data_IF_284749111061
#
_entry.id   IF_284749111061
#
_cell.length_a   1.000
_cell.length_b   1.000
_cell.length_c   1.000
_cell.angle_alpha   90.00
_cell.angle_beta   90.00
_cell.angle_gamma   90.00
#
_symmetry.space_group_name_H-M   'P 1'
#
loop_
_entity.id
_entity.type
_entity.pdbx_description
1 polymer ?
#
# COMPACT_ATOMS: atom_id res chain seq x y z
N UNK A 1 -1.97 6.24 4.92
CA UNK A 1 -1.98 4.91 5.55
C UNK A 1 -1.17 4.59 5.72
N UNK A 2 -0.29 3.79 6.74
CA UNK A 2 0.93 3.00 6.11
C UNK A 2 0.54 1.93 5.98
N UNK A 3 0.98 0.88 4.96
CA UNK A 3 0.64 -0.23 4.39
C UNK A 3 1.04 -0.90 5.46
N UNK A 4 1.50 -1.12 6.58
CA UNK A 4 2.01 -1.86 7.76
C UNK A 4 0.79 -2.49 8.19
N UNK A 5 -0.55 -1.57 7.89
CA UNK A 5 -1.58 -1.75 9.06
C UNK A 5 -2.47 -3.03 8.05
N UNK A 6 -2.24 -3.03 6.46
CA UNK A 6 -3.12 -4.07 5.24
C UNK A 6 -2.53 -5.14 5.22
N UNK A 7 -1.21 -5.68 6.27
CA UNK A 7 -0.50 -6.65 6.56
C UNK A 7 -0.85 -7.51 7.51
N UNK A 8 -1.75 -7.27 8.87
CA UNK A 8 -1.72 -7.71 10.13
C UNK A 8 -3.36 -8.75 10.17
N UNK A 9 -2.98 -9.27 10.72
CA UNK A 9 -4.51 -10.02 11.68
C UNK A 9 -4.76 -9.18 12.46
N UNK A 10 -5.49 -8.55 12.20
CA UNK A 10 -6.08 -7.13 13.32
C UNK A 10 -6.73 -6.13 12.37
N UNK A 11 -7.97 -6.06 13.10
CA UNK A 11 -9.69 -5.50 12.46
C UNK A 11 -8.96 -3.48 12.67
N UNK A 12 -9.38 -3.14 12.20
CA UNK A 12 -10.35 -3.29 10.79
C UNK A 12 -10.10 -3.80 9.37
N UNK A 13 -10.78 -4.78 9.29
CA UNK A 13 -10.28 -5.44 7.71
C UNK A 13 -11.11 -4.61 6.76
N UNK A 14 -11.99 -3.67 7.06
CA UNK A 14 -13.10 -3.04 6.02
C UNK A 14 -12.02 -1.29 5.96
N UNK A 15 -12.23 -0.85 4.94
CA UNK A 15 -11.27 0.43 4.87
C UNK A 15 -12.22 1.40 3.57
N UNK A 16 -12.31 2.46 3.93
CA UNK A 16 -12.24 3.51 3.22
C UNK A 16 -11.04 4.21 2.91
N UNK A 17 -11.27 4.15 1.52
CA UNK A 17 -9.71 4.66 0.68
C UNK A 17 -10.57 6.30 -0.07
N UNK A 18 -9.79 7.78 0.77
CA UNK A 18 -10.99 8.70 0.18
C UNK A 18 -10.00 9.83 -0.94
N UNK A 19 -10.11 9.84 -2.14
CA UNK A 19 -9.46 10.49 -2.75
C UNK A 19 -9.33 9.46 -4.55
N UNK A 20 -8.28 10.02 -5.43
CA UNK A 20 -8.66 9.70 -6.48
C UNK A 20 -7.66 8.66 -6.72
N UNK A 21 -8.68 7.89 -8.08
CA UNK A 21 -7.99 6.63 -8.29
C UNK A 21 -6.23 6.69 -9.01
N UNK A 22 -6.40 7.77 -10.05
CA UNK A 22 -4.67 7.83 -10.05
C UNK A 22 -3.55 7.49 -8.59
N UNK A 23 -4.03 8.25 -8.11
CA UNK A 23 -3.14 7.80 -6.94
C UNK A 23 -2.85 6.07 -6.63
N UNK A 24 -3.83 5.64 -6.80
CA UNK A 24 -3.67 3.84 -7.17
C UNK A 24 -2.43 3.06 -7.10
N UNK A 25 -2.13 3.49 -8.51
CA UNK A 25 -0.73 3.06 -8.64
C UNK A 25 0.28 2.95 -7.79
N UNK A 26 0.29 4.18 -6.82
CA UNK A 26 1.15 4.13 -5.55
C UNK A 26 1.19 3.28 -4.12
N UNK A 27 0.08 2.92 -3.92
CA UNK A 27 -0.58 1.96 -3.02
C UNK A 27 -0.10 0.70 -3.71
N UNK A 28 -0.32 -0.15 -5.08
CA UNK A 28 -0.31 -1.01 -5.72
C UNK A 28 1.14 -1.49 -5.96
N UNK A 29 1.90 -0.38 -6.12
CA UNK A 29 3.66 -0.22 -5.89
C UNK A 29 4.07 -0.40 -4.58
N UNK A 30 3.53 -0.06 -3.47
CA UNK A 30 3.63 -0.89 -2.09
C UNK A 30 3.45 -2.00 -1.52
N UNK A 31 1.93 -2.43 -2.05
CA UNK A 31 2.02 -3.67 -2.04
C UNK A 31 2.80 -4.57 -2.79
N UNK A 32 3.39 -4.32 -4.05
CA UNK A 32 3.96 -5.43 -4.66
C UNK A 32 5.70 -5.22 -3.73
N UNK A 33 5.86 -4.70 -3.04
CA UNK A 33 7.24 -4.72 -1.97
C UNK A 33 7.16 -5.24 -1.04
N UNK A 34 5.72 -5.68 -0.74
CA UNK A 34 5.14 -6.55 0.34
C UNK A 34 5.55 -8.16 -0.15
N UNK A 35 6.24 -9.02 0.43
CA UNK A 35 6.52 -10.70 -0.03
C UNK A 35 5.28 -11.06 0.08
N UNK A 36 4.32 -11.79 -0.88
CA UNK A 36 3.28 -12.60 -0.73
C UNK A 36 2.43 -12.42 -0.49
N UNK A 37 1.60 -10.83 -1.28
CA UNK A 37 0.98 -10.22 -0.43
C UNK A 37 0.20 -10.23 -2.12
N UNK A 38 -1.19 -10.59 -2.66
CA UNK A 38 -1.78 -10.62 -3.34
C UNK A 38 -2.80 -8.92 -3.44
N UNK A 39 -2.60 -8.06 -4.42
CA UNK A 39 -3.16 -7.17 -4.31
C UNK A 39 -4.00 -6.65 -6.03
N UNK A 40 -5.47 -7.36 -5.50
CA UNK A 40 -6.17 -7.63 -6.85
C UNK A 40 -7.29 -5.85 -6.88
N UNK A 41 -7.17 -5.08 -8.24
CA UNK A 41 -8.14 -4.48 -8.56
C UNK A 41 -9.45 -4.75 -9.12
N UNK A 42 -10.45 -3.79 -8.49
CA UNK A 42 -12.20 -4.54 -9.12
C UNK A 42 -12.44 -2.69 -9.59
N UNK A 43 -13.28 -2.60 -10.46
CA UNK A 43 -13.36 -1.60 -10.74
C UNK A 43 -14.98 -1.56 -10.70
N UNK A 44 -15.22 -1.19 -9.68
CA UNK A 44 -16.51 -0.22 -8.85
C UNK A 44 -17.88 -0.08 -9.84
N UNK A 45 -17.13 0.65 -10.76
CA UNK A 45 -17.62 1.61 -12.26
C UNK A 45 -18.72 0.38 -13.38
N UNK A 46 -17.94 -0.97 -13.22
CA UNK A 46 -18.23 -2.08 -14.00
C UNK A 46 -19.23 -2.52 -13.09
N UNK A 47 -19.08 -3.17 -11.82
CA UNK A 47 -20.15 -3.61 -10.76
C UNK A 47 -21.66 -2.95 -10.76
N UNK A 48 -22.58 -2.01 -11.52
CA UNK A 48 -23.65 -1.51 -11.44
C UNK A 48 -24.63 -2.24 -11.59
N UNK A 49 -24.72 -3.62 -11.99
CA UNK A 49 -25.37 -4.38 -12.19
C UNK A 49 -25.02 -6.12 -11.53
N UNK A 50 -25.70 -7.37 -11.48
CA UNK A 50 -25.45 -8.11 -10.82
C UNK A 50 -24.05 -8.96 -11.98
N UNK A 51 -24.29 -8.93 -13.27
CA UNK A 51 -23.73 -9.41 -14.04
C UNK A 51 -22.35 -8.94 -14.64
N UNK A 52 -22.33 -7.18 -14.51
CA UNK A 52 -21.25 -6.97 -14.31
C UNK A 52 -20.24 -6.53 -12.83
N UNK A 53 -20.71 -7.29 -11.80
CA UNK A 53 -20.41 -7.43 -10.60
C UNK A 53 -19.48 -8.88 -10.59
N UNK A 54 -19.89 -9.74 -11.50
CA UNK A 54 -19.48 -11.13 -11.35
C UNK A 54 -18.69 -10.56 -12.42
N UNK A 55 -18.59 -10.86 -13.15
CA UNK A 55 -17.43 -10.18 -14.81
C UNK A 55 -16.36 -9.60 -14.11
N UNK A 56 -16.75 -8.27 -13.73
CA UNK A 56 -15.29 -7.62 -13.18
C UNK A 56 -14.69 -8.36 -11.98
N UNK A 57 -15.18 -9.38 -10.84
CA UNK A 57 -14.62 -9.96 -9.81
C UNK A 57 -14.04 -11.32 -10.25
N UNK A 58 -14.80 -12.30 -11.51
CA UNK A 58 -13.99 -13.27 -11.77
C UNK A 58 -12.86 -13.06 -12.30
N UNK A 59 -13.20 -11.75 -13.21
CA UNK A 59 -11.97 -11.52 -14.05
C UNK A 59 -10.77 -10.70 -13.08
N UNK A 60 -10.71 -10.47 -12.13
CA UNK A 60 -9.95 -9.43 -11.33
C UNK A 60 -9.50 -10.87 -10.06
N UNK A 61 -10.02 -11.64 -9.82
CA UNK A 61 -9.26 -13.21 -8.76
C UNK A 61 -9.53 -14.17 -9.39
N UNK A 62 -9.26 -13.99 -11.35
CA UNK A 62 -9.01 -14.75 -11.99
C UNK A 62 -10.12 -16.68 -11.89
N UNK A 63 -11.06 -16.19 -11.47
CA UNK A 63 -12.24 -17.21 -10.95
C UNK A 63 -12.26 -18.28 -12.43
N UNK A 64 -12.24 -19.62 -11.75
CA UNK A 64 -12.14 -20.55 -12.57
C UNK A 64 -13.37 -20.75 -13.96
N UNK A 65 -13.21 -21.55 -14.60
CA UNK A 65 -13.77 -21.80 -15.78
C UNK A 65 -15.50 -22.41 -15.64
N UNK A 66 -15.29 -22.93 -14.29
CA UNK A 66 -16.72 -23.44 -13.81
C UNK A 66 -17.69 -22.50 -12.99
N UNK A 67 -17.37 -20.97 -12.79
CA UNK A 67 -17.49 -20.36 -12.03
C UNK A 67 -19.12 -19.69 -12.68
N UNK A 68 -19.98 -20.13 -11.80
CA UNK A 68 -21.83 -20.28 -12.19
C UNK A 68 -22.20 -18.88 -12.48
N UNK A 69 -21.63 -17.91 -12.28
CA UNK A 69 -21.90 -16.55 -11.98
C UNK A 69 -23.23 -15.91 -11.09
N UNK A 70 -23.13 -17.04 -9.96
CA UNK A 70 -24.44 -16.26 -9.08
C UNK A 70 -23.86 -16.01 -7.28
N UNK A 71 -24.26 -15.89 -7.03
CA UNK A 71 -24.10 -15.31 -4.99
C UNK A 71 -23.44 -16.66 -4.65
N UNK A 72 -24.25 -17.98 -4.76
CA UNK A 72 -23.18 -18.84 -4.31
C UNK A 72 -21.85 -19.32 -4.55
N UNK A 73 -21.94 -19.59 -6.08
CA UNK A 73 -20.94 -19.19 -6.96
C UNK A 73 -19.53 -18.85 -6.49
N UNK A 74 -20.17 -17.12 -6.52
CA UNK A 74 -19.53 -16.01 -5.66
C UNK A 74 -18.66 -16.47 -4.30
N UNK A 75 -19.52 -16.72 -3.87
CA UNK A 75 -18.94 -16.87 -2.27
C UNK A 75 -18.02 -17.89 -2.11
N UNK A 76 -18.66 -19.15 -3.06
CA UNK A 76 -17.54 -20.00 -2.88
C UNK A 76 -16.00 -19.76 -3.22
N UNK A 77 -16.50 -19.33 -4.31
CA UNK A 77 -14.93 -18.63 -5.44
C UNK A 77 -14.11 -17.50 -4.19
N UNK A 78 -14.74 -16.72 -3.63
CA UNK A 78 -14.18 -15.89 -2.61
C UNK A 78 -13.61 -16.51 -1.21
N UNK A 79 -14.04 -18.03 -0.77
CA UNK A 79 -13.49 -18.59 0.29
C UNK A 79 -12.45 -19.25 -0.15
N UNK A 80 -12.50 -20.07 -1.65
CA UNK A 80 -11.59 -20.64 -2.65
C UNK A 80 -10.68 -20.05 -3.22
N UNK A 81 -9.52 -19.71 -2.57
CA UNK A 81 -8.50 -18.88 -3.63
C UNK A 81 -7.44 -19.92 -3.96
N UNK A 82 -7.34 -21.41 -3.71
CA UNK A 82 -6.23 -22.30 -4.24
C UNK A 82 -5.46 -22.05 -5.26
N UNK A 83 -6.00 -21.32 -6.66
CA UNK A 83 -5.67 -20.90 -7.66
C UNK A 83 -4.42 -19.62 -7.35
N UNK A 84 -5.02 -18.69 -6.41
CA UNK A 84 -3.94 -17.48 -6.33
C UNK A 84 -3.78 -17.36 -4.67
N UNK A 85 -2.48 -18.33 -4.36
CA UNK A 85 -1.94 -18.46 -3.27
C UNK A 85 -0.91 -17.10 -2.60
N UNK A 86 -1.54 -17.03 -1.47
CA UNK A 86 -0.91 -15.65 -1.26
C UNK A 86 -0.78 -15.66 0.75
N UNK A 87 0.03 -15.11 1.45
CA UNK A 87 0.08 -15.04 2.68
C UNK A 87 -0.77 -13.48 3.13
N UNK A 88 -1.59 -13.43 2.56
CA UNK A 88 -2.51 -11.50 2.54
C UNK A 88 -3.12 -11.74 0.95
N UNK A 89 -4.81 -11.18 1.56
CA UNK A 89 -5.23 -10.08 -0.11
C UNK A 89 -5.70 -8.75 0.59
N UNK A 90 -5.07 -7.92 -0.67
CA UNK A 90 -5.85 -6.78 -0.28
C UNK A 90 -6.76 -6.85 -1.84
N UNK A 91 -8.02 -6.28 -1.33
CA UNK A 91 -9.04 -6.44 -2.67
C UNK A 91 -9.50 -4.58 -2.65
N UNK A 92 -9.03 -4.15 -3.61
CA UNK A 92 -8.62 -2.80 -4.13
C UNK A 92 -10.26 -2.57 -4.82
N UNK A 93 -10.91 -1.76 -4.24
CA UNK A 93 -12.33 -1.28 -4.56
C UNK A 93 -12.11 0.27 -5.66
N UNK A 94 -12.16 0.59 -6.92
CA UNK A 94 -12.05 1.82 -7.44
C UNK A 94 -13.59 2.37 -7.80
N UNK A 95 -14.12 3.55 -7.32
CA UNK A 95 -15.55 4.20 -8.00
C UNK A 95 -16.38 3.01 -6.45
N UNK A 96 -16.02 2.90 -5.80
CA UNK A 96 -16.95 1.79 -5.03
C UNK A 96 -18.20 2.15 -4.09
N UNK A 97 -18.56 3.81 -4.09
CA UNK A 97 -19.99 4.43 -4.28
C UNK A 97 -20.54 3.95 -5.30
N UNK A 98 -20.11 3.53 -6.50
CA UNK A 98 -21.09 3.01 -7.84
C UNK A 98 -20.95 1.74 -7.64
N UNK A 99 -21.28 0.84 -6.43
CA UNK A 99 -20.95 -0.60 -7.22
C UNK A 99 -22.91 -0.74 -6.69
N UNK A 100 -23.75 -1.92 -7.48
CA UNK A 100 -25.00 -1.87 -7.05
C UNK A 100 -25.60 -0.62 -6.91
N UNK A 101 -25.61 0.59 -6.48
CA UNK A 101 -25.71 2.00 -6.12
C UNK A 101 -27.19 1.91 -6.12
N UNK A 102 -28.23 1.43 -7.36
CA UNK A 102 -29.58 1.62 -7.03
C UNK A 102 -29.91 -0.05 -6.69
N UNK A 103 -29.47 -1.12 -5.90
CA UNK A 103 -30.09 -2.05 -5.87
C UNK A 103 -29.32 -2.73 -4.36
N UNK A 104 -30.13 -2.14 -3.90
CA UNK A 104 -29.94 -1.90 -2.15
C UNK A 104 -29.94 -3.65 -1.54
N UNK A 105 -30.82 -4.19 -2.04
CA UNK A 105 -31.15 -6.13 -1.38
C UNK A 105 -29.71 -6.49 -2.26
N UNK A 106 -29.35 -6.49 -3.32
CA UNK A 106 -28.17 -6.98 -3.84
C UNK A 106 -26.68 -6.56 -3.46
N UNK A 107 -27.04 -5.21 -3.21
CA UNK A 107 -25.67 -4.36 -1.89
C UNK A 107 -25.40 -5.35 -0.55
N UNK A 108 -26.75 -5.33 -0.42
CA UNK A 108 -26.54 -6.39 0.99
C UNK A 108 -26.01 -7.84 0.97
N UNK A 109 -26.46 -8.76 -0.14
CA UNK A 109 -25.48 -9.91 -0.20
C UNK A 109 -24.54 -9.78 -0.14
N UNK A 110 -23.89 -8.63 -1.04
CA UNK A 110 -22.32 -8.56 -1.34
C UNK A 110 -21.52 -8.33 -0.60
N UNK A 111 -22.52 -7.31 0.72
CA UNK A 111 -21.14 -7.02 1.66
C UNK A 111 -21.54 -7.93 2.62
N UNK A 112 -22.73 -9.13 2.87
CA UNK A 112 -22.70 -10.39 4.41
C UNK A 112 -21.65 -11.33 3.30
N UNK A 113 -21.68 -11.34 1.87
CA UNK A 113 -19.96 -12.67 1.48
C UNK A 113 -19.13 -12.01 2.14
N UNK A 114 -18.61 -10.56 2.01
CA UNK A 114 -17.67 -10.11 1.86
C UNK A 114 -17.35 -10.47 3.73
N UNK A 115 -18.47 -9.87 4.22
CA UNK A 115 -17.86 -10.02 5.90
C UNK A 115 -17.33 -11.77 6.14
N UNK A 116 -18.14 -12.55 5.53
CA UNK A 116 -18.10 -13.83 5.66
C UNK A 116 -16.60 -14.41 5.38
N UNK A 117 -16.17 -14.13 4.20
CA UNK A 117 -15.16 -14.07 3.46
C UNK A 117 -13.91 -13.72 4.56
N UNK A 118 -14.22 -12.64 5.22
CA UNK A 118 -13.04 -11.79 6.08
C UNK A 118 -13.30 -12.55 7.00
N UNK A 119 -14.31 -13.31 8.03
CA UNK A 119 -14.26 -14.23 9.10
C UNK A 119 -13.31 -15.37 8.65
N UNK A 120 -14.10 -15.99 7.80
CA UNK A 120 -13.29 -17.51 7.53
C UNK A 120 -11.71 -17.32 7.03
N UNK A 121 -11.49 -16.29 6.63
CA UNK A 121 -9.66 -16.11 6.25
C UNK A 121 -9.21 -15.92 7.45
N UNK A 122 -9.70 -15.01 8.29
CA UNK A 122 -8.43 -14.31 9.47
C UNK A 122 -9.25 -15.23 10.51
N UNK A 123 -9.45 -15.81 10.35
CA UNK A 123 -9.93 -17.37 11.51
C UNK A 123 -9.33 -18.40 11.28
N UNK A 124 -9.12 -18.69 9.69
CA UNK A 124 -8.44 -20.09 9.47
C UNK A 124 -9.53 -21.18 9.23
N UNK A 125 -9.33 -21.71 8.49
CA UNK A 125 -10.31 -23.52 8.49
C UNK A 125 -9.67 -24.31 8.83
N UNK A 126 -10.13 -25.35 9.60
CA UNK A 126 -9.17 -26.40 10.14
C UNK A 126 -10.03 -27.62 10.13
N UNK A 127 -11.44 -28.15 8.98
CA UNK A 127 -12.29 -28.96 8.78
C UNK A 127 -11.71 -29.50 7.75
N UNK A 128 -10.91 -29.50 6.97
CA UNK A 128 -10.55 -30.23 5.97
C UNK A 128 -8.90 -30.80 6.08
N UNK A 129 -8.60 -31.63 5.33
CA UNK A 129 -7.25 -32.30 4.85
C UNK A 129 -6.18 -30.90 4.46
N UNK A 130 -6.56 -30.43 4.13
CA UNK A 130 -5.96 -29.29 4.09
C UNK A 130 -6.06 -27.91 4.69
N UNK A 131 -5.70 -27.38 6.39
CA UNK A 131 -5.68 -26.43 6.86
C UNK A 131 -5.66 -24.89 6.32
N UNK A 132 -6.41 -24.06 6.16
CA UNK A 132 -6.06 -22.47 6.14
C UNK A 132 -5.60 -21.89 6.94
N UNK A 133 -4.29 -21.87 6.97
CA UNK A 133 -3.75 -21.09 8.36
C UNK A 133 -4.80 -19.18 8.12
N UNK A 134 -4.86 -18.47 9.92
CA UNK A 134 -5.40 -17.26 9.77
C UNK A 134 -4.59 -16.26 8.59
N UNK A 135 -5.19 -15.91 8.06
CA UNK A 135 -4.86 -15.44 6.91
C UNK A 135 -5.04 -13.75 6.44
N UNK A 136 -4.28 -12.53 6.25
CA UNK A 136 -4.81 -11.42 6.51
C UNK A 136 -5.65 -11.22 5.32
N UNK A 137 -6.68 -10.74 5.13
CA UNK A 137 -8.00 -10.61 4.09
C UNK A 137 -8.76 -8.97 4.25
N UNK A 138 -8.17 -8.02 3.47
CA UNK A 138 -8.64 -6.95 3.50
C UNK A 138 -9.32 -6.33 2.54
N UNK A 139 -10.35 -5.33 2.55
CA UNK A 139 -11.17 -4.72 1.33
C UNK A 139 -11.44 -2.99 2.01
N UNK A 140 -10.66 -2.88 0.86
CA UNK A 140 -10.54 -1.55 0.20
C UNK A 140 -11.64 -0.01 -0.41
N UNK A 141 -12.30 0.18 -0.07
CA UNK A 141 -13.23 0.94 -0.52
C UNK A 141 -13.15 2.37 -1.16
N UNK A 142 -11.98 2.47 -2.41
CA UNK A 142 -11.92 4.04 -2.99
C UNK A 142 -13.65 4.77 -3.31
N UNK A 143 -13.54 6.31 -2.78
CA UNK A 143 -14.32 6.99 -2.82
C UNK A 143 -13.76 8.70 -3.18
N UNK A 144 -14.03 9.21 -4.22
CA UNK A 144 -14.04 10.81 -4.06
C UNK A 144 -14.25 11.24 -2.55
N UNK A 145 -14.12 12.15 -2.54
CA UNK A 145 -14.42 13.14 -1.09
C UNK A 145 -16.33 13.56 -1.02
N UNK A 146 -16.24 13.90 -2.01
CA UNK A 146 -17.89 14.27 -2.02
C UNK A 146 -19.21 13.23 -1.84
N UNK A 147 -18.54 11.64 -1.63
CA UNK A 147 -18.77 10.30 -1.59
C UNK A 147 -18.72 9.79 -0.46
N UNK A 148 -17.54 10.27 0.30
CA UNK A 148 -17.50 9.83 1.23
C UNK A 148 -17.96 9.79 2.40
N UNK A 149 -19.41 10.60 3.06
CA UNK A 149 -19.99 10.27 3.83
C UNK A 149 -21.19 9.48 3.53
N UNK A 150 -21.59 8.92 2.56
CA UNK A 150 -22.77 8.35 1.97
C UNK A 150 -22.30 7.34 1.71
N UNK A 151 -21.31 6.62 1.56
CA UNK A 151 -20.85 5.77 0.94
C UNK A 151 -20.62 5.42 2.60
N UNK A 152 -20.18 5.64 3.31
CA UNK A 152 -19.56 4.87 4.41
C UNK A 152 -20.91 4.49 5.54
N UNK A 153 -22.45 5.47 5.44
CA UNK A 153 -22.98 5.46 5.68
C UNK A 153 -24.05 3.85 5.36
N UNK A 154 -23.60 4.01 4.15
CA UNK A 154 -24.00 2.86 3.19
C UNK A 154 -23.31 1.53 3.49
N UNK A 155 -22.54 1.40 3.82
CA UNK A 155 -21.50 0.08 4.47
C UNK A 155 -22.39 0.48 5.85
N UNK A 156 -22.59 0.56 6.51
CA UNK A 156 -22.64 0.85 8.20
C UNK A 156 -24.29 0.03 7.96
N UNK A 157 -25.04 0.90 7.25
CA UNK A 157 -26.58 0.27 6.86
C UNK A 157 -27.10 -1.33 6.24
N UNK A 158 -25.78 -1.82 5.56
CA UNK A 158 -25.44 -3.13 5.32
C UNK A 158 -24.76 -3.84 6.10
N UNK A 159 -24.37 -3.42 6.96
CA UNK A 159 -23.91 -4.45 8.40
C UNK A 159 -22.35 -4.26 8.65
N UNK A 160 -21.93 -3.26 7.90
CA UNK A 160 -20.18 -2.91 8.40
C UNK A 160 -20.25 -2.25 9.38
N UNK A 161 -19.81 -2.64 10.65
CA UNK A 161 -20.06 -2.14 12.20
C UNK A 161 -18.47 -1.32 12.13
N UNK A 162 -17.02 -1.91 11.65
CA UNK A 162 -15.65 -1.30 11.86
C UNK A 162 -14.78 -1.00 10.85
N UNK A 163 -15.24 0.32 10.21
CA UNK A 163 -14.71 0.80 8.98
C UNK A 163 -13.57 1.96 9.30
N UNK A 164 -12.14 1.42 8.74
CA UNK A 164 -11.50 2.37 8.90
C UNK A 164 -11.39 3.38 7.85
N UNK A 165 -10.84 4.71 8.13
CA UNK A 165 -10.86 6.15 6.72
C UNK A 165 -9.70 6.77 6.51
N UNK A 166 -9.08 6.05 5.52
CA UNK A 166 -7.79 7.13 5.26
C UNK A 166 -7.84 7.90 3.84
N UNK A 167 -6.67 8.79 3.81
CA UNK A 167 -6.86 9.73 2.45
C UNK A 167 -6.02 9.55 1.68
N UNK A 168 -6.18 8.63 0.24
CA UNK A 168 -5.13 8.39 -0.60
C UNK A 168 -4.87 10.14 -0.66
N UNK A 169 -2.93 9.92 -0.38
CA UNK A 169 -2.17 11.34 -0.48
C UNK A 169 -1.78 10.96 -2.27
N UNK A 170 -1.48 12.00 -2.79
CA UNK A 170 -0.16 12.22 -3.92
C UNK A 170 0.88 12.50 -3.31
N UNK A 171 1.41 11.04 -3.98
CA UNK A 171 3.37 11.07 -2.62
C UNK A 171 3.73 12.01 -3.80
N UNK A 172 4.28 13.09 -2.82
CA UNK A 172 5.82 13.83 -3.30
C UNK A 172 6.58 13.19 -3.48
N UNK A 173 6.89 12.54 -4.56
CA UNK A 173 8.11 11.94 -5.14
C UNK A 173 9.28 12.57 -4.34
N UNK A 174 9.19 14.00 -4.59
CA UNK A 174 10.15 14.83 -3.97
C UNK A 174 10.51 14.52 -2.47
N UNK A 175 9.29 14.03 -1.58
CA UNK A 175 9.89 14.41 -0.02
C UNK A 175 9.37 12.66 0.25
N UNK A 176 9.55 11.76 -0.91
CA UNK A 176 10.04 10.21 -0.95
C UNK A 176 11.42 10.12 -0.61
N UNK A 177 11.99 10.72 -1.58
CA UNK A 177 13.45 10.14 -2.47
C UNK A 177 14.18 11.07 -1.10
N UNK A 178 13.16 12.40 -0.07
CA UNK A 178 14.52 13.00 0.83
C UNK A 178 14.26 12.08 1.92
N UNK A 179 13.13 11.30 2.11
CA UNK A 179 13.11 9.90 3.44
C UNK A 179 14.60 8.88 3.09
N UNK A 180 13.74 8.68 1.69
CA UNK A 180 14.97 7.34 1.82
C UNK A 180 16.64 7.82 1.68
N UNK A 181 16.52 8.60 0.67
CA UNK A 181 17.96 9.38 0.59
C UNK A 181 18.62 9.88 2.37
N UNK A 182 17.99 10.00 3.21
CA UNK A 182 18.28 10.51 4.25
C UNK A 182 19.02 9.30 5.01
N UNK A 183 17.94 7.90 4.73
CA UNK A 183 18.56 6.57 5.40
C UNK A 183 20.25 6.36 5.00
N UNK A 184 20.59 7.24 3.89
CA UNK A 184 22.09 6.67 3.62
C UNK A 184 22.88 7.43 4.27
N UNK A 185 22.84 8.65 4.79
CA UNK A 185 23.46 9.55 5.75
C UNK A 185 23.97 9.24 6.89
N UNK A 186 23.75 7.48 7.44
CA UNK A 186 24.37 7.33 8.67
C UNK A 186 24.98 5.61 8.10
N UNK A 187 25.68 5.33 8.89
CA UNK A 187 26.92 4.30 8.79
C UNK A 187 27.20 4.22 6.96
N UNK A 188 27.72 5.18 6.39
CA UNK A 188 27.92 4.84 5.33
C UNK A 188 29.02 4.93 4.56
N UNK A 189 30.16 4.69 5.45
CA UNK A 189 31.34 4.66 4.81
C UNK A 189 31.72 3.81 3.59
N UNK A 190 30.90 2.43 3.55
CA UNK A 190 31.25 1.86 2.65
C UNK A 190 30.72 2.14 1.32
N UNK A 191 29.87 2.93 1.37
CA UNK A 191 28.71 3.21 0.12
C UNK A 191 29.76 4.19 -0.46
N UNK A 192 29.83 5.60 0.26
CA UNK A 192 30.87 6.94 0.12
C UNK A 192 32.02 6.65 -0.77
N UNK A 193 32.73 5.58 0.03
CA UNK A 193 34.20 5.27 -0.87
C UNK A 193 33.90 4.78 -1.96
N UNK A 194 32.98 3.82 -2.40
CA UNK A 194 32.73 3.51 -3.99
C UNK A 194 31.71 4.61 -4.43
N UNK A 195 31.49 5.85 -4.56
CA UNK A 195 31.07 7.10 -5.01
C UNK A 195 31.98 7.96 -5.52
N UNK A 196 31.43 9.10 -6.49
CA UNK A 196 32.49 9.48 -7.06
C UNK A 196 32.09 11.26 -6.97
N UNK A 197 31.12 11.37 -5.97
CA UNK A 197 30.65 12.43 -5.82
C UNK A 197 29.44 12.55 -4.50
N UNK A 198 30.03 12.91 -3.52
CA UNK A 198 28.72 13.44 -2.30
C UNK A 198 28.13 14.84 -1.68
N UNK A 199 27.43 14.98 -0.95
CA UNK A 199 27.10 16.16 -0.77
C UNK A 199 26.34 16.19 0.56
N UNK A 200 26.58 17.90 1.10
CA UNK A 200 26.12 17.66 2.23
C UNK A 200 24.73 18.51 2.55
N UNK A 201 23.63 18.29 2.85
CA UNK A 201 22.54 18.57 2.67
C UNK A 201 22.02 19.86 3.86
N UNK A 202 23.36 20.23 4.89
CA UNK A 202 22.97 20.98 5.40
C UNK A 202 23.75 21.96 4.80
N UNK A 203 25.34 22.03 4.59
CA UNK A 203 26.31 23.23 4.20
C UNK A 203 25.50 23.12 2.34
N UNK A 204 25.14 22.35 1.90
CA UNK A 204 25.12 22.79 0.27
C UNK A 204 26.03 22.13 -0.52
N UNK A 205 27.38 21.88 -0.34
CA UNK A 205 28.41 21.89 -0.99
C UNK A 205 28.51 19.71 -1.31
N UNK A 206 28.70 20.18 -2.51
CA UNK A 206 28.97 18.96 -3.30
C UNK A 206 30.84 18.75 -3.52
N UNK A 207 31.28 17.46 -3.29
CA UNK A 207 32.82 17.11 -3.50
C UNK A 207 32.70 16.05 -3.46
N UNK A 208 34.48 15.57 -3.56
CA UNK A 208 34.60 14.22 -3.94
C UNK A 208 34.76 13.54 -2.58
N UNK A 209 34.18 12.12 -1.97
CA UNK A 209 34.08 11.41 -0.55
C UNK A 209 35.83 11.01 -0.03
N UNK A 210 36.35 11.27 -0.69
CA UNK A 210 38.18 11.30 -0.29
C UNK A 210 38.25 12.36 0.76
N UNK A 211 37.41 13.69 0.31
CA UNK A 211 37.58 15.06 1.35
C UNK A 211 37.20 14.74 2.74
N UNK A 212 36.53 13.77 3.01
CA UNK A 212 36.27 13.20 4.57
C UNK A 212 37.21 12.51 5.23
N UNK A 213 37.45 12.96 5.85
CA UNK A 213 38.88 12.70 7.05
C UNK A 213 38.20 12.18 8.39
N UNK A 214 36.83 12.80 8.88
CA UNK A 214 36.58 12.59 10.12
C UNK A 214 34.97 11.68 9.84
N UNK A 215 35.09 10.53 10.44
CA UNK A 215 33.69 9.74 10.90
C UNK A 215 33.47 9.42 12.59
N UNK A 216 32.17 9.23 12.72
CA UNK A 216 31.94 9.00 13.73
C UNK A 216 32.57 7.39 14.74
N UNK A 217 33.52 8.09 15.57
CA UNK A 217 34.05 6.61 16.01
C UNK A 217 33.59 5.53 16.87
N UNK A 218 31.96 5.48 17.36
CA UNK A 218 31.61 4.77 18.04
C UNK A 218 30.68 4.11 17.07
N UNK A 219 30.72 3.17 16.59
CA UNK A 219 29.80 2.05 16.23
C UNK A 219 29.21 2.21 14.64
N UNK A 220 29.28 3.81 14.27
CA UNK A 220 28.63 4.62 13.39
C UNK A 220 29.72 4.76 11.80
N UNK A 221 29.78 4.36 11.44
CA UNK A 221 30.59 4.50 10.10
C UNK A 221 30.25 6.05 9.28
N UNK A 222 29.70 7.07 9.86
CA UNK A 222 28.81 7.87 9.53
C UNK A 222 30.04 9.61 9.26
N UNK A 223 30.09 9.45 7.71
CA UNK A 223 30.84 11.07 7.60
C UNK A 223 30.44 12.02 7.70
N UNK A 224 31.45 12.50 8.73
CA UNK A 224 31.22 14.05 9.11
C UNK A 224 31.58 14.55 7.71
N UNK A 225 30.86 15.97 7.44
CA UNK A 225 31.09 17.11 6.62
C UNK A 225 32.40 17.84 6.63
N UNK A 226 33.69 17.30 5.70
CA UNK A 226 34.65 18.47 5.97
C UNK A 226 34.63 19.84 6.10
N UNK A 227 33.63 20.55 5.69
CA UNK A 227 33.56 22.13 5.60
C UNK A 227 32.47 22.20 6.46
N UNK A 228 31.44 21.79 7.31
CA UNK A 228 30.95 22.29 8.47
C UNK A 228 30.83 21.22 9.73
N UNK A 229 31.40 20.39 9.89
CA UNK A 229 31.12 19.67 10.96
C UNK A 229 30.01 18.48 11.16
N UNK A 230 28.98 18.72 10.47
CA UNK A 230 27.38 18.35 10.18
C UNK A 230 27.42 17.00 9.37
N UNK A 231 27.13 15.52 10.12
CA UNK A 231 26.77 14.66 9.51
C UNK A 231 25.89 14.07 8.66
N UNK A 232 25.51 15.42 7.99
CA UNK A 232 24.93 15.05 6.71
C UNK A 232 25.12 14.76 5.27
N UNK A 233 25.98 14.25 5.12
CA UNK A 233 26.14 13.61 4.04
C UNK A 233 25.94 12.48 3.34
N UNK A 234 25.23 12.99 1.94
CA UNK A 234 25.21 11.77 0.96
C UNK A 234 26.01 11.48 -0.27
N UNK A 235 25.61 9.97 -0.93
CA UNK A 235 26.52 10.04 -2.22
C UNK A 235 25.64 9.30 -3.33
N UNK A 236 25.78 9.26 -4.31
CA UNK A 236 24.96 8.55 -5.42
C UNK A 236 25.02 6.92 -5.08
N UNK A 237 25.53 6.64 -4.19
CA UNK A 237 25.11 5.09 -3.48
C UNK A 237 23.87 5.24 -2.91
N UNK A 238 22.88 6.16 -2.57
CA UNK A 238 21.92 6.58 -2.52
C UNK A 238 20.26 5.87 -3.63
N UNK A 239 21.06 6.04 -4.45
CA UNK A 239 20.22 5.44 -5.79
C UNK A 239 19.82 7.13 -6.40
N UNK A 240 19.55 8.25 -5.88
CA UNK A 240 19.56 9.24 -5.82
C UNK A 240 20.66 10.74 -6.71
N UNK A 241 20.03 11.03 -7.73
CA UNK A 241 21.11 12.20 -8.18
C UNK A 241 21.75 13.15 -7.03
N UNK A 242 22.95 13.38 -6.53
CA UNK A 242 23.35 13.83 -5.76
C UNK A 242 23.11 16.01 -6.44
N UNK A 243 22.29 16.65 -6.77
CA UNK A 243 22.17 18.07 -7.14
C UNK A 243 22.27 18.76 -6.21
N UNK A 244 22.28 20.34 -6.69
CA UNK A 244 22.05 21.38 -5.87
C UNK A 244 20.50 21.38 -5.28
N UNK A 245 19.84 21.32 -6.18
CA UNK A 245 17.99 21.03 -5.89
C UNK A 245 18.16 20.28 -5.27
N UNK A 246 18.34 19.14 -5.41
CA UNK A 246 17.92 17.92 -4.23
C UNK A 246 18.36 17.84 -2.92
N UNK A 247 19.94 18.77 -2.94
CA UNK A 247 20.18 19.09 -1.42
C UNK A 247 19.33 19.94 -0.73
N UNK A 248 18.79 20.98 -1.24
CA UNK A 248 18.38 22.09 -1.18
C UNK A 248 17.33 21.93 -0.39
N UNK A 249 16.40 20.68 -1.26
CA UNK A 249 14.99 20.03 -0.44
C UNK A 249 15.18 19.35 0.67
N UNK A 250 16.33 18.22 0.59
CA UNK A 250 16.94 17.38 1.43
C UNK A 250 17.02 18.53 3.17
N UNK A 251 17.69 19.38 2.88
CA UNK A 251 17.98 20.91 3.64
C UNK A 251 16.57 21.24 4.19
N UNK A 252 15.76 21.55 3.68
CA UNK A 252 14.50 22.74 3.97
C UNK A 252 13.27 21.35 4.68
N UNK A 253 13.76 20.41 4.21
CA UNK A 253 12.78 19.02 4.55
C UNK A 253 13.62 18.48 6.11
N UNK A 254 14.40 18.71 6.87
CA UNK A 254 15.33 18.35 7.70
C UNK A 254 16.12 19.37 8.65
N UNK A 255 15.50 20.16 8.37
CA UNK A 255 16.63 21.64 8.69
C UNK A 255 15.84 23.07 8.70
#
# INVERSE_FOLDING_TARGET
>A
MNLDQLIKLGAPYFHIAVGDTALLFNLQVQARELNKTEFKVIRGKKCRNITGLMDEWAAALQFPDYFGENWAAFDECLNDLDWLPADRYILFITDAHLILKKKKKNFKILINILKNTIQEWTEGRYYDSFPTEPTPFHIIFQCGDVHKEIFQKRLVDAGIELVNTFQLEKQDKALQNFQRAHQFCKNNKENLVQDQICGCFYCLKMFHPMKIEEWIDTDDDTAICPYCGIDSVIGYSSGLPITQEFLRGMKAYWF
#
